data_IF_600869712539
#
_entry.id   IF_600869712539
#
_cell.length_a   1.000
_cell.length_b   1.000
_cell.length_c   1.000
_cell.angle_alpha   90.00
_cell.angle_beta   90.00
_cell.angle_gamma   90.00
#
_symmetry.space_group_name_H-M   'P 1'
#
loop_
_entity.id
_entity.type
_entity.pdbx_description
1 polymer ?
#
# COMPACT_ATOMS: atom_id res chain seq x y z
N UNK A 1 -0.67 6.32 -17.36
CA UNK A 1 -1.49 6.08 -15.89
C UNK A 1 -1.42 4.90 -15.11
N UNK A 2 -1.56 4.73 -14.05
CA UNK A 2 -0.90 3.83 -12.40
C UNK A 2 -2.09 2.37 -12.65
N UNK A 3 -1.48 1.52 -13.00
CA UNK A 3 -2.16 -0.01 -13.36
C UNK A 3 -2.00 -0.70 -11.74
N UNK A 4 -0.91 -0.16 -10.91
CA UNK A 4 -0.55 -1.31 -9.79
C UNK A 4 0.13 -0.37 -8.60
N UNK A 5 -0.82 -0.83 -7.41
CA UNK A 5 -0.59 0.10 -6.28
C UNK A 5 0.27 -0.70 -5.33
N UNK A 6 1.21 -0.03 -4.61
CA UNK A 6 2.38 -0.97 -3.80
C UNK A 6 2.16 -0.30 -2.52
N UNK A 7 2.00 -1.56 -1.57
CA UNK A 7 2.24 -1.06 -0.31
C UNK A 7 3.21 -1.13 0.39
N UNK A 8 3.92 -0.13 0.86
CA UNK A 8 5.35 -0.17 1.79
C UNK A 8 5.25 0.13 2.86
N UNK A 9 5.71 -1.05 3.75
CA UNK A 9 6.27 -0.79 5.15
C UNK A 9 6.49 0.84 5.93
N UNK A 10 7.02 0.94 7.30
CA UNK A 10 7.56 1.80 7.48
C UNK A 10 9.23 1.55 7.29
N UNK A 11 9.64 0.72 6.83
CA UNK A 11 11.25 0.00 6.54
C UNK A 11 11.40 0.42 5.16
N UNK A 12 10.28 1.21 4.38
CA UNK A 12 10.39 0.74 3.11
C UNK A 12 10.39 -0.96 2.41
N UNK A 13 9.55 -1.61 3.03
CA UNK A 13 8.88 -3.04 2.34
C UNK A 13 8.31 -3.65 1.41
N UNK A 14 8.60 -3.87 0.74
CA UNK A 14 6.99 -3.98 -0.23
C UNK A 14 6.22 -5.31 0.24
N UNK A 15 5.12 -5.02 0.85
CA UNK A 15 4.32 -5.75 1.49
C UNK A 15 2.85 -6.14 0.55
N UNK A 16 2.51 -5.52 -0.25
CA UNK A 16 1.87 -6.16 -1.15
C UNK A 16 1.37 -5.07 -2.41
N UNK A 17 0.79 -5.53 -3.39
CA UNK A 17 0.56 -4.88 -4.65
C UNK A 17 -0.83 -5.56 -5.12
N UNK A 18 -1.55 -4.04 -5.36
CA UNK A 18 -3.37 -4.11 -6.10
C UNK A 18 -3.33 -3.62 -6.76
N UNK A 19 -4.62 -3.61 -7.60
CA UNK A 19 -4.60 -2.83 -9.13
C UNK A 19 -5.40 -1.57 -8.52
N UNK A 20 -6.11 -1.57 -7.54
CA UNK A 20 -6.63 -0.49 -7.18
C UNK A 20 -6.45 0.60 -5.85
N UNK A 21 -6.03 1.74 -5.86
CA UNK A 21 -6.12 2.47 -4.86
C UNK A 21 -6.98 2.47 -3.54
N UNK A 22 -7.52 2.19 -4.28
CA UNK A 22 -8.95 2.28 -2.58
C UNK A 22 -8.47 1.04 -1.71
N UNK A 23 -8.16 -0.22 -2.52
CA UNK A 23 -7.56 -1.70 -1.91
C UNK A 23 -6.40 -1.29 -1.29
N UNK A 24 -5.40 -0.77 -1.85
CA UNK A 24 -4.30 -0.62 -1.41
C UNK A 24 -4.56 0.17 -0.10
N UNK A 25 -4.91 1.46 0.25
CA UNK A 25 -5.51 2.37 1.14
C UNK A 25 -5.92 1.15 2.24
N UNK A 26 -7.28 0.56 1.56
CA UNK A 26 -7.86 -0.30 2.62
C UNK A 26 -6.71 -1.50 3.40
N UNK A 27 -6.34 -1.97 2.61
CA UNK A 27 -4.81 -2.45 3.42
C UNK A 27 -4.59 -2.34 4.36
N UNK A 28 -3.61 -0.85 3.68
CA UNK A 28 -3.03 0.11 4.63
C UNK A 28 -3.48 0.34 5.97
N UNK A 29 -4.75 0.50 5.79
CA UNK A 29 -5.38 0.78 7.24
C UNK A 29 -5.75 -0.15 7.95
N UNK A 30 -5.66 -1.39 7.55
CA UNK A 30 -5.89 -2.88 8.37
C UNK A 30 -4.96 -3.52 9.32
N UNK A 31 -3.66 -3.24 8.22
CA UNK A 31 -2.13 -3.70 8.54
C UNK A 31 -1.24 -2.93 8.60
N UNK A 32 -1.26 -1.63 8.46
CA UNK A 32 -0.19 -0.97 8.29
C UNK A 32 -0.66 0.02 9.57
N UNK A 33 -0.09 1.24 9.05
CA UNK A 33 -0.31 2.46 9.84
C UNK A 33 0.44 3.73 9.19
N UNK A 34 0.22 5.14 9.27
CA UNK A 34 0.42 6.26 8.67
C UNK A 34 1.62 6.19 7.96
N UNK A 35 2.72 5.74 8.73
CA UNK A 35 4.12 5.43 8.30
C UNK A 35 4.18 4.70 7.34
N UNK A 36 3.46 3.57 6.73
CA UNK A 36 3.27 3.15 5.60
C UNK A 36 3.05 4.21 4.37
N UNK A 37 3.47 3.69 2.77
CA UNK A 37 3.26 4.21 1.58
C UNK A 37 2.59 3.67 0.79
N UNK A 38 1.76 4.14 0.18
CA UNK A 38 1.49 3.29 -1.29
C UNK A 38 1.96 4.18 -2.49
N UNK A 39 2.61 3.28 -3.62
CA UNK A 39 3.60 3.85 -4.55
C UNK A 39 2.86 3.49 -5.60
#
# INVERSE_FOLDING_TARGET
MKSMYKVYDSLGNLMRKFSTYQAAATYKMAYGNSSWTIK
#
